data_IF_636980083189
#
_entry.id   IF_636980083189
#
_cell.length_a   1.000
_cell.length_b   1.000
_cell.length_c   1.000
_cell.angle_alpha   90.00
_cell.angle_beta   90.00
_cell.angle_gamma   90.00
#
_symmetry.space_group_name_H-M   'P 1'
#
loop_
_entity.id
_entity.type
_entity.pdbx_description
1 polymer ?
#
# COMPACT_ATOMS: atom_id res chain seq x y z
N UNK A 1 -21.02 60.92 -34.05
CA UNK A 1 -22.31 59.42 -34.05
C UNK A 1 -22.20 58.98 -35.41
N UNK A 2 -21.82 57.97 -35.45
CA UNK A 2 -22.69 56.63 -35.08
C UNK A 2 -21.48 55.06 -35.42
N UNK A 3 -20.68 54.74 -34.17
CA UNK A 3 -20.05 53.32 -34.45
C UNK A 3 -20.43 51.97 -34.44
N UNK A 4 -19.79 51.57 -35.83
CA UNK A 4 -20.60 50.43 -36.64
C UNK A 4 -19.61 49.27 -35.67
N UNK A 5 -20.41 48.79 -34.32
CA UNK A 5 -20.15 47.70 -33.91
C UNK A 5 -19.99 46.35 -34.65
N UNK A 6 -18.90 45.91 -35.11
CA UNK A 6 -19.33 44.48 -35.84
C UNK A 6 -19.51 43.28 -33.93
N UNK A 7 -20.17 43.16 -34.06
CA UNK A 7 -20.58 41.77 -33.39
C UNK A 7 -21.38 41.16 -34.23
N UNK A 8 -20.08 39.72 -34.13
CA UNK A 8 -20.75 38.37 -34.76
C UNK A 8 -20.32 37.48 -34.15
N UNK A 9 -20.71 36.48 -33.44
CA UNK A 9 -21.17 35.27 -33.18
C UNK A 9 -19.36 34.36 -33.17
N UNK A 10 -18.89 33.84 -31.84
CA UNK A 10 -18.38 32.79 -30.97
C UNK A 10 -19.62 32.40 -30.20
N UNK A 11 -20.41 32.11 -30.58
CA UNK A 11 -21.63 31.43 -29.17
C UNK A 11 -22.04 30.23 -30.07
N UNK A 12 -21.33 29.14 -29.51
CA UNK A 12 -21.90 27.86 -30.13
C UNK A 12 -20.32 26.60 -30.37
N UNK A 13 -19.87 26.11 -29.46
CA UNK A 13 -19.62 25.03 -29.09
C UNK A 13 -18.86 24.49 -27.67
N UNK A 14 -19.49 25.15 -26.68
CA UNK A 14 -20.01 23.98 -25.19
C UNK A 14 -20.08 23.05 -25.48
N UNK A 15 -19.52 22.07 -26.58
CA UNK A 15 -19.93 20.52 -26.42
C UNK A 15 -19.40 20.12 -25.07
N UNK A 16 -20.21 19.45 -24.73
CA UNK A 16 -19.73 18.61 -23.17
C UNK A 16 -19.05 17.58 -23.32
N UNK A 17 -17.56 18.64 -23.35
CA UNK A 17 -16.70 17.48 -23.08
C UNK A 17 -17.03 16.88 -21.66
N UNK A 18 -17.57 16.20 -22.07
CA UNK A 18 -17.50 14.78 -20.67
C UNK A 18 -16.26 14.05 -21.31
N UNK A 19 -15.12 14.83 -21.52
CA UNK A 19 -13.53 13.86 -22.02
C UNK A 19 -13.90 12.90 -21.06
N UNK A 20 -13.54 11.78 -21.57
CA UNK A 20 -13.29 10.47 -21.06
C UNK A 20 -12.61 10.67 -19.87
N UNK A 21 -12.72 11.01 -18.51
CA UNK A 21 -11.49 11.06 -17.57
C UNK A 21 -11.26 9.40 -17.21
N UNK A 22 -9.98 9.50 -17.65
CA UNK A 22 -9.66 8.17 -17.01
C UNK A 22 -9.44 8.06 -15.96
N UNK A 23 -9.25 8.74 -15.29
CA UNK A 23 -9.82 9.13 -13.34
C UNK A 23 -10.16 9.96 -13.19
N UNK A 24 -10.87 9.89 -11.80
CA UNK A 24 -12.17 10.40 -11.47
C UNK A 24 -11.65 11.79 -11.28
N UNK A 25 -10.52 12.02 -10.34
CA UNK A 25 -9.97 13.71 -10.09
C UNK A 25 -8.69 13.79 -11.28
N UNK A 26 -8.85 13.39 -12.43
CA UNK A 26 -7.92 13.76 -13.66
C UNK A 26 -8.54 15.09 -13.92
N UNK A 27 -7.47 16.35 -14.24
CA UNK A 27 -7.74 16.93 -15.80
C UNK A 27 -8.47 16.47 -16.89
N UNK A 28 -9.80 17.67 -17.37
CA UNK A 28 -10.17 17.26 -18.33
C UNK A 28 -9.33 17.09 -19.95
N UNK A 29 -8.24 18.03 -20.02
CA UNK A 29 -7.33 17.94 -21.17
C UNK A 29 -5.88 18.28 -20.31
N UNK A 30 -4.76 17.29 -20.73
CA UNK A 30 -3.45 17.56 -20.61
C UNK A 30 -2.72 17.18 -22.12
N UNK A 31 -1.75 18.07 -22.06
CA UNK A 31 -1.07 18.24 -23.23
C UNK A 31 0.43 17.36 -23.22
N UNK A 32 0.36 16.24 -22.38
CA UNK A 32 1.22 15.30 -22.01
C UNK A 32 0.23 14.14 -21.39
N UNK A 33 1.20 13.54 -22.35
CA UNK A 33 1.09 11.66 -22.35
C UNK A 33 0.97 11.09 -20.53
N UNK A 34 -0.30 10.37 -20.51
CA UNK A 34 -0.24 9.54 -18.86
C UNK A 34 1.08 8.92 -18.36
N UNK A 35 1.62 8.43 -19.56
CA UNK A 35 2.71 7.37 -19.43
C UNK A 35 4.17 8.64 -18.68
N UNK A 36 4.39 10.11 -19.55
CA UNK A 36 5.12 10.79 -19.22
C UNK A 36 4.46 11.57 -17.63
N UNK A 37 3.60 11.46 -17.75
CA UNK A 37 3.17 12.09 -15.99
C UNK A 37 3.66 10.98 -14.67
N UNK A 38 3.14 9.78 -14.93
CA UNK A 38 3.50 8.71 -14.48
C UNK A 38 4.78 8.61 -14.36
N UNK A 39 6.09 8.71 -15.00
CA UNK A 39 6.96 8.57 -14.90
C UNK A 39 7.95 10.02 -14.11
N UNK A 40 8.62 9.64 -13.23
CA UNK A 40 9.34 10.80 -12.68
C UNK A 40 9.70 10.30 -11.08
N UNK A 41 9.79 11.22 -9.99
CA UNK A 41 10.33 11.02 -8.89
C UNK A 41 9.70 11.40 -7.70
N UNK A 42 8.87 10.00 -7.01
CA UNK A 42 7.36 10.15 -6.43
C UNK A 42 8.01 10.12 -5.15
N UNK A 43 7.91 11.08 -3.85
CA UNK A 43 7.79 11.05 -2.44
C UNK A 43 6.05 10.24 -2.09
N UNK A 44 6.38 9.92 -0.77
CA UNK A 44 5.22 9.76 -0.21
C UNK A 44 4.73 11.05 0.60
N UNK A 45 3.62 11.77 0.05
CA UNK A 45 2.74 12.68 0.83
C UNK A 45 1.89 12.29 2.24
N UNK A 46 0.74 11.09 1.78
CA UNK A 46 -0.27 10.54 2.73
C UNK A 46 -0.17 9.04 2.26
N UNK A 47 -0.67 8.18 3.35
CA UNK A 47 -1.39 6.73 2.50
C UNK A 47 -2.06 6.66 4.19
N UNK A 48 -2.81 5.77 4.00
CA UNK A 48 -3.95 5.28 4.87
C UNK A 48 -4.53 3.87 3.76
N UNK A 49 -4.35 2.97 5.13
CA UNK A 49 -4.59 1.53 4.25
C UNK A 49 -4.88 0.68 5.97
N UNK A 50 -6.06 -0.16 5.17
CA UNK A 50 -6.72 -1.31 6.17
C UNK A 50 -7.06 -2.12 5.28
N UNK A 51 -6.42 -3.74 6.23
CA UNK A 51 -6.41 -4.60 6.01
C UNK A 51 -7.35 -5.26 7.14
N UNK A 52 -8.20 -6.09 6.46
CA UNK A 52 -8.93 -6.94 7.36
C UNK A 52 -9.19 -8.23 6.89
N UNK A 53 -8.41 -9.43 7.34
CA UNK A 53 -8.61 -10.50 7.77
C UNK A 53 -9.39 -11.44 8.38
N UNK A 54 -9.91 -12.13 7.81
CA UNK A 54 -11.15 -13.32 8.57
C UNK A 54 -10.42 -14.68 7.89
N UNK A 55 -10.58 -15.17 9.08
CA UNK A 55 -10.18 -16.56 9.62
C UNK A 55 -11.46 -17.47 9.38
N UNK A 56 -11.94 -18.33 9.22
CA UNK A 56 -12.96 -19.52 9.21
C UNK A 56 -12.44 -21.29 9.43
N UNK A 57 -12.68 -21.30 10.58
CA UNK A 57 -12.96 -22.95 11.19
C UNK A 57 -13.94 -23.22 11.93
N UNK A 58 -14.03 -24.59 12.23
CA UNK A 58 -15.07 -25.14 12.69
C UNK A 58 -15.45 -24.83 14.20
N UNK A 59 -14.02 -23.92 15.21
CA UNK A 59 -14.65 -23.06 16.02
C UNK A 59 -14.88 -22.02 15.89
N UNK A 60 -15.42 -21.48 15.02
CA UNK A 60 -15.57 -20.35 14.42
C UNK A 60 -15.02 -18.90 13.57
N UNK A 61 -15.26 -18.03 13.37
CA UNK A 61 -14.70 -16.85 12.69
C UNK A 61 -13.58 -16.17 13.67
N UNK A 62 -12.81 -15.55 13.20
CA UNK A 62 -11.58 -14.95 14.10
C UNK A 62 -11.44 -13.88 12.93
N UNK A 63 -11.16 -12.66 12.98
CA UNK A 63 -11.06 -11.11 12.39
C UNK A 63 -9.62 -10.58 12.94
N UNK A 64 -8.55 -9.89 12.24
CA UNK A 64 -7.71 -9.57 12.29
C UNK A 64 -7.99 -8.33 11.68
N UNK A 65 -7.50 -7.34 11.76
CA UNK A 65 -7.76 -5.73 11.38
C UNK A 65 -6.35 -5.18 11.73
N UNK A 66 -5.71 -4.43 10.60
CA UNK A 66 -4.75 -3.75 10.28
C UNK A 66 -4.79 -2.07 10.10
N UNK A 67 -4.80 -1.18 10.55
CA UNK A 67 -5.05 -0.20 9.55
C UNK A 67 -3.32 0.58 9.55
N UNK A 68 -2.96 0.96 9.00
CA UNK A 68 -1.65 1.94 8.56
C UNK A 68 -1.52 3.11 8.11
N UNK A 69 -1.34 4.20 8.97
CA UNK A 69 -1.55 5.69 8.50
C UNK A 69 0.03 6.19 8.14
N UNK A 70 0.49 6.65 7.07
CA UNK A 70 1.41 7.62 6.78
C UNK A 70 1.55 9.09 6.56
N UNK A 71 2.49 9.45 6.65
CA UNK A 71 2.51 10.58 6.50
C UNK A 71 4.26 11.00 5.82
N UNK A 72 4.50 11.99 5.07
CA UNK A 72 5.77 12.13 4.70
C UNK A 72 6.91 11.94 5.84
N UNK A 73 6.60 11.94 7.19
CA UNK A 73 7.28 12.33 8.25
C UNK A 73 7.24 11.00 9.39
N UNK A 74 5.86 10.50 9.21
CA UNK A 74 5.15 9.79 10.27
C UNK A 74 4.53 8.39 9.95
N UNK A 75 4.82 7.50 10.93
CA UNK A 75 3.84 6.19 10.30
C UNK A 75 3.27 6.03 12.01
N UNK A 76 1.84 5.28 11.67
CA UNK A 76 1.29 4.58 12.89
C UNK A 76 0.64 3.14 12.45
N UNK A 77 0.96 2.23 12.87
CA UNK A 77 -0.16 0.79 12.85
C UNK A 77 -0.39 0.31 14.27
N UNK A 78 -2.18 -0.05 13.96
CA UNK A 78 -3.33 0.03 14.43
C UNK A 78 -3.32 -1.48 14.04
N UNK A 79 -2.89 -2.57 14.81
CA UNK A 79 -3.62 -3.92 14.81
C UNK A 79 -4.85 -4.25 16.07
N UNK A 80 -5.72 -4.95 15.31
CA UNK A 80 -7.15 -5.49 16.41
C UNK A 80 -6.77 -6.96 15.92
N UNK A 81 -7.20 -7.77 16.80
CA UNK A 81 -7.39 -9.13 16.66
C UNK A 81 -8.60 -9.27 18.00
N UNK A 82 -9.54 -10.81 17.05
CA UNK A 82 -10.76 -11.30 17.91
C UNK A 82 -10.88 -12.60 17.70
N UNK A 83 -10.46 -13.51 18.56
CA UNK A 83 -10.36 -14.55 18.05
C UNK A 83 -11.80 -15.65 17.93
N UNK A 84 -11.96 -16.46 17.22
CA UNK A 84 -13.32 -17.60 17.08
C UNK A 84 -13.51 -17.89 18.22
N UNK A 85 -15.03 -17.44 18.09
CA UNK A 85 -15.81 -17.38 19.56
C UNK A 85 -15.71 -16.49 20.79
N UNK A 86 -14.93 -15.51 20.61
CA UNK A 86 -14.49 -14.63 21.83
C UNK A 86 -15.18 -13.18 21.50
N UNK A 87 -16.16 -12.54 22.62
CA UNK A 87 -16.06 -10.92 22.63
C UNK A 87 -14.94 -10.01 22.79
N UNK A 88 -13.95 -10.81 23.07
CA UNK A 88 -12.56 -9.77 23.75
C UNK A 88 -11.97 -9.57 22.31
N UNK A 89 -11.68 -8.39 21.93
CA UNK A 89 -10.53 -8.00 21.04
C UNK A 89 -9.25 -7.20 21.87
N UNK A 90 -8.47 -7.92 21.53
CA UNK A 90 -6.80 -7.47 21.46
C UNK A 90 -6.64 -6.16 20.92
N UNK A 91 -5.72 -5.30 21.29
CA UNK A 91 -5.48 -4.05 20.08
C UNK A 91 -3.90 -3.59 20.20
N UNK A 92 -3.41 -3.43 19.29
CA UNK A 92 -1.82 -2.73 19.18
C UNK A 92 -1.86 -1.40 18.95
N UNK A 93 -0.71 -0.62 19.09
CA UNK A 93 -0.56 0.50 18.70
C UNK A 93 1.00 0.23 18.21
N UNK A 94 1.20 0.85 17.16
CA UNK A 94 2.68 1.25 17.44
C UNK A 94 2.91 2.29 16.66
N UNK A 95 3.83 3.42 16.71
CA UNK A 95 4.46 4.78 15.97
C UNK A 95 5.52 4.99 15.68
N UNK A 96 5.80 5.73 14.41
CA UNK A 96 7.10 6.28 14.49
C UNK A 96 7.56 6.81 13.23
N UNK A 97 8.26 7.34 12.79
CA UNK A 97 8.81 8.38 12.27
C UNK A 97 9.20 7.59 10.51
N UNK A 98 9.52 8.24 9.46
CA UNK A 98 9.77 8.68 7.90
C UNK A 98 10.80 8.83 7.30
N UNK A 99 11.54 8.47 7.44
CA UNK A 99 13.27 8.70 6.71
C UNK A 99 12.92 9.30 5.23
N UNK A 100 12.55 7.97 4.51
CA UNK A 100 12.12 8.21 2.95
C UNK A 100 10.98 7.07 2.89
N UNK A 101 10.52 7.83 2.17
CA UNK A 101 9.28 6.52 1.19
C UNK A 101 9.42 7.59 -0.06
N UNK A 102 10.06 6.78 -1.20
CA UNK A 102 10.05 7.23 -2.58
C UNK A 102 10.37 6.24 -3.58
N UNK A 103 9.84 6.50 -5.22
CA UNK A 103 9.55 5.79 -6.21
C UNK A 103 10.26 6.68 -6.99
N UNK A 104 11.17 5.63 -7.72
CA UNK A 104 11.48 6.15 -9.46
C UNK A 104 11.27 5.28 -10.25
N UNK A 105 10.04 6.07 -10.93
CA UNK A 105 9.35 5.56 -11.95
C UNK A 105 9.92 6.25 -13.53
N UNK A 106 10.69 4.95 -14.39
CA UNK A 106 11.35 5.70 -16.01
C UNK A 106 10.44 5.04 -16.67
N UNK A 107 10.31 5.93 -18.02
CA UNK A 107 9.92 6.21 -19.08
C UNK A 107 9.95 4.21 -19.52
N UNK A 108 11.39 3.93 -19.83
CA UNK A 108 11.43 2.46 -20.12
C UNK A 108 10.83 1.07 -19.71
N UNK A 109 9.87 1.68 -18.60
CA UNK A 109 9.47 0.63 -18.23
C UNK A 109 9.52 0.24 -16.49
N UNK A 110 10.69 0.28 -16.28
CA UNK A 110 11.44 0.30 -15.13
C UNK A 110 10.48 1.19 -13.64
N UNK A 111 10.89 0.65 -12.69
CA UNK A 111 10.94 1.55 -11.31
C UNK A 111 11.75 0.82 -10.10
N UNK A 112 11.72 1.46 -9.18
CA UNK A 112 12.59 1.59 -8.24
C UNK A 112 11.88 2.14 -7.02
N UNK A 113 11.86 1.63 -5.68
CA UNK A 113 11.34 2.68 -4.40
C UNK A 113 12.32 1.93 -3.37
N UNK A 114 12.28 2.82 -2.44
CA UNK A 114 13.23 3.28 -0.82
C UNK A 114 12.40 3.45 0.25
N UNK A 115 12.27 2.59 1.13
CA UNK A 115 11.34 2.96 2.03
C UNK A 115 12.51 3.00 3.00
N UNK A 116 12.48 4.04 4.05
CA UNK A 116 13.38 4.22 5.31
C UNK A 116 12.43 4.68 6.32
N UNK A 117 11.94 3.63 7.42
CA UNK A 117 11.43 4.45 8.50
C UNK A 117 11.46 3.41 9.96
N UNK A 118 11.15 3.62 11.39
CA UNK A 118 11.34 3.07 12.31
C UNK A 118 10.00 3.46 12.80
N UNK A 119 9.46 1.95 13.36
CA UNK A 119 8.63 1.96 14.61
C UNK A 119 9.12 1.91 15.62
N UNK A 120 8.23 1.95 16.49
CA UNK A 120 8.30 2.04 18.47
C UNK A 120 7.07 1.06 18.82
N UNK A 121 7.31 0.34 19.71
CA UNK A 121 6.27 -0.68 20.36
C UNK A 121 7.25 -0.54 22.25
N UNK A 122 5.93 -0.59 22.93
CA UNK A 122 6.36 -0.70 24.35
C UNK A 122 5.37 -2.31 24.58
N UNK A 123 6.40 -2.98 25.63
CA UNK A 123 5.65 -3.74 26.31
C UNK A 123 4.21 -3.41 27.12
N UNK A 124 3.62 -4.15 27.11
CA UNK A 124 2.14 -4.11 28.21
C UNK A 124 2.79 -3.57 30.11
N UNK A 125 3.71 -4.12 30.36
CA UNK A 125 4.64 -3.74 31.63
C UNK A 125 5.23 -2.68 31.69
N UNK A 126 5.43 -2.10 30.36
CA UNK A 126 6.38 -0.73 30.14
C UNK A 126 7.98 -0.96 30.22
N UNK A 127 8.60 -2.14 29.93
CA UNK A 127 9.75 -2.07 30.62
C UNK A 127 10.57 -2.83 29.82
N UNK A 128 10.00 -2.84 28.42
CA UNK A 128 10.62 -3.48 27.42
C UNK A 128 10.56 -2.17 26.32
N UNK A 129 11.27 -1.15 25.66
CA UNK A 129 10.86 -0.63 24.66
C UNK A 129 11.49 -1.20 23.22
N UNK A 130 10.97 -1.84 22.40
CA UNK A 130 11.63 -1.74 21.23
C UNK A 130 11.03 -1.18 19.98
N UNK A 131 12.50 -0.32 19.49
CA UNK A 131 12.51 0.42 17.91
C UNK A 131 12.69 -0.62 17.05
N UNK A 132 12.31 -0.44 16.28
CA UNK A 132 12.86 -1.34 14.83
C UNK A 132 12.79 -0.64 13.65
N UNK A 133 13.90 -0.45 13.09
CA UNK A 133 14.22 0.13 11.64
C UNK A 133 13.94 -0.68 10.64
N UNK A 134 13.48 0.05 9.78
CA UNK A 134 13.35 -1.26 8.57
C UNK A 134 13.86 0.04 7.17
N UNK A 135 14.66 -0.69 6.34
CA UNK A 135 15.10 -0.09 5.19
C UNK A 135 15.04 -1.12 3.90
N UNK A 136 14.03 -0.79 3.68
CA UNK A 136 13.41 -1.29 1.92
C UNK A 136 13.54 -0.85 0.75
N UNK A 137 14.34 -1.88 0.31
CA UNK A 137 14.47 -1.26 -1.57
C UNK A 137 14.04 -2.45 -2.90
N UNK A 138 13.19 -1.76 -3.34
CA UNK A 138 12.40 -2.71 -4.54
C UNK A 138 13.21 -2.30 -5.87
N UNK A 139 13.14 -2.82 -6.68
CA UNK A 139 12.96 -2.88 -8.20
C UNK A 139 12.13 -3.49 -8.98
N UNK A 140 11.52 -3.08 -9.67
CA UNK A 140 10.78 -3.69 -11.02
C UNK A 140 10.10 -3.32 -12.10
N UNK A 141 9.77 -4.03 -12.57
CA UNK A 141 8.57 -3.16 -14.30
C UNK A 141 7.64 -2.88 -13.73
N UNK A 142 7.12 -2.15 -14.79
CA UNK A 142 5.24 -1.58 -14.93
C UNK A 142 5.08 -1.21 -16.31
N UNK A 143 3.21 -1.59 -16.04
CA UNK A 143 2.95 -1.40 -17.24
C UNK A 143 1.42 -0.95 -16.70
N UNK A 144 0.81 -0.29 -17.55
CA UNK A 144 -0.62 0.23 -17.66
C UNK A 144 -1.55 -1.11 -18.11
N UNK A 145 -2.55 -1.48 -17.37
CA UNK A 145 -3.36 -2.34 -17.89
C UNK A 145 -4.25 -1.57 -18.73
N UNK A 146 -4.62 -2.51 -19.91
CA UNK A 146 -5.59 -1.93 -20.86
C UNK A 146 -6.90 -2.09 -19.86
N UNK A 147 -7.99 -1.91 -20.93
CA UNK A 147 -9.44 -1.60 -20.44
C UNK A 147 -10.34 -2.79 -20.55
N UNK A 148 -9.29 -3.77 -19.92
CA UNK A 148 -10.15 -5.18 -19.92
C UNK A 148 -10.91 -5.82 -18.94
N UNK A 149 -11.46 -4.64 -18.25
CA UNK A 149 -12.65 -4.87 -17.19
C UNK A 149 -13.81 -4.00 -16.94
N UNK A 150 -14.75 -4.43 -17.56
CA UNK A 150 -15.69 -3.43 -17.34
C UNK A 150 -16.20 -2.79 -16.26
N UNK A 151 -15.66 -3.11 -15.04
CA UNK A 151 -16.00 -2.54 -13.84
C UNK A 151 -15.06 -1.69 -13.73
N UNK A 152 -13.74 -1.67 -14.39
CA UNK A 152 -13.06 -0.01 -14.31
C UNK A 152 -12.67 0.62 -15.88
N UNK A 153 -13.50 1.02 -16.53
CA UNK A 153 -13.81 1.20 -17.50
C UNK A 153 -13.11 2.97 -17.82
N UNK A 154 -13.51 3.16 -16.88
CA UNK A 154 -13.05 4.54 -16.16
C UNK A 154 -11.51 4.71 -15.60
N UNK A 155 -11.22 3.71 -14.71
CA UNK A 155 -10.18 3.94 -13.59
C UNK A 155 -9.16 3.13 -14.49
N UNK A 156 -8.08 3.92 -14.57
CA UNK A 156 -6.49 3.39 -15.11
C UNK A 156 -5.95 2.99 -14.28
N UNK A 157 -5.32 1.53 -14.65
CA UNK A 157 -4.62 0.82 -13.59
C UNK A 157 -3.53 0.95 -14.14
N UNK A 158 -2.42 0.48 -13.02
CA UNK A 158 -0.88 0.17 -13.29
C UNK A 158 -0.84 -1.60 -13.06
N UNK A 159 0.29 -1.84 -13.48
CA UNK A 159 0.42 -3.17 -12.65
C UNK A 159 2.14 -2.98 -12.46
N UNK A 160 2.73 -2.90 -11.57
CA UNK A 160 4.29 -3.20 -11.29
C UNK A 160 4.11 -3.98 -10.30
N UNK A 161 5.04 -4.74 -10.89
CA UNK A 161 5.87 -6.12 -10.67
C UNK A 161 7.30 -6.16 -10.35
N UNK A 162 6.91 -6.35 -8.66
CA UNK A 162 8.67 -6.88 -8.17
C UNK A 162 9.36 -7.85 -8.94
N UNK A 163 10.93 -7.21 -9.16
CA UNK A 163 12.16 -8.10 -9.55
C UNK A 163 12.51 -8.66 -8.59
N UNK A 164 13.69 -7.79 -7.61
CA UNK A 164 14.24 -7.75 -6.29
C UNK A 164 13.28 -7.08 -5.63
N UNK A 165 13.25 -7.55 -4.27
CA UNK A 165 13.26 -7.04 -2.85
C UNK A 165 14.22 -7.22 -1.98
N UNK A 166 14.92 -5.80 -1.44
CA UNK A 166 15.84 -6.31 -0.14
C UNK A 166 15.46 -5.29 0.98
N UNK A 167 15.23 -6.12 2.28
CA UNK A 167 14.98 -5.82 3.73
C UNK A 167 16.06 -5.59 4.17
N UNK A 168 16.43 -4.54 5.30
CA UNK A 168 17.22 -4.98 6.37
C UNK A 168 16.49 -4.32 7.98
N UNK A 169 16.25 -5.16 8.49
CA UNK A 169 14.76 -4.62 10.10
C UNK A 169 16.46 -4.60 10.91
N UNK A 170 16.44 -3.73 11.74
CA UNK A 170 17.30 -3.43 12.45
C UNK A 170 16.38 -3.13 13.97
N UNK A 171 16.51 -4.22 14.89
CA UNK A 171 15.78 -3.93 16.06
C UNK A 171 16.78 -3.35 17.10
N UNK A 172 16.56 -2.52 17.80
CA UNK A 172 16.75 -1.92 19.25
C UNK A 172 15.91 -2.08 20.28
N UNK A 173 16.36 -3.18 21.06
CA UNK A 173 15.38 -3.28 22.88
C UNK A 173 16.32 -2.54 23.54
N UNK A 174 15.31 -1.37 24.06
CA UNK A 174 15.71 -1.18 25.60
C UNK A 174 15.08 -2.06 26.53
N UNK A 175 15.89 -3.01 27.85
CA UNK A 175 14.93 -3.74 28.31
C UNK A 175 15.35 -2.80 29.77
N UNK A 176 14.49 -2.39 31.06
CA UNK A 176 14.68 -1.65 32.49
C UNK A 176 14.25 -3.13 33.40
N UNK A 177 15.24 -3.08 33.85
CA UNK A 177 15.18 -3.81 35.27
C UNK A 177 16.18 -3.76 36.51
N UNK A 178 15.23 -3.09 37.54
CA UNK A 178 15.76 -2.51 39.03
C UNK A 178 16.36 -1.27 38.72
N UNK A 179 15.90 -0.45 37.92
CA UNK A 179 16.05 1.02 37.98
C UNK A 179 17.21 1.13 36.40
N UNK A 180 18.39 -0.07 35.89
CA UNK A 180 19.14 -0.41 35.07
C UNK A 180 18.37 -0.54 33.85
N UNK A 181 19.56 -0.37 32.81
CA UNK A 181 18.79 -0.60 31.25
C UNK A 181 19.74 -1.09 30.60
N UNK A 182 19.79 -2.17 29.70
CA UNK A 182 20.25 -2.50 28.86
C UNK A 182 19.51 -2.24 27.51
N UNK A 183 20.70 -2.05 26.40
CA UNK A 183 20.41 -2.39 24.99
C UNK A 183 20.91 -3.74 24.51
N UNK A 184 19.87 -3.92 23.41
CA UNK A 184 20.34 -4.87 22.47
C UNK A 184 20.07 -4.77 21.03
N UNK A 185 20.63 -4.94 20.23
CA UNK A 185 20.77 -4.55 18.67
C UNK A 185 20.59 -5.78 18.20
N UNK A 186 20.01 -5.98 17.66
CA UNK A 186 19.61 -7.50 15.88
C UNK A 186 19.54 -6.60 15.13
N UNK A 187 19.80 -7.73 14.14
CA UNK A 187 20.13 -6.95 12.62
C UNK A 187 19.74 -8.43 11.23
N UNK A 188 18.82 -7.97 10.88
CA UNK A 188 18.08 -9.19 10.07
C UNK A 188 18.08 -8.63 8.43
N UNK A 189 18.48 -9.34 7.47
CA UNK A 189 18.99 -9.00 6.41
C UNK A 189 18.07 -9.94 5.71
N UNK A 190 16.82 -9.81 4.50
CA UNK A 190 16.19 -10.51 3.73
C UNK A 190 16.29 -10.01 2.33
N UNK A 191 16.84 -11.02 1.01
CA UNK A 191 16.66 -10.44 -0.14
C UNK A 191 16.20 -11.35 -1.13
N UNK A 192 15.36 -11.01 -1.63
CA UNK A 192 14.45 -11.98 -2.19
C UNK A 192 14.46 -11.46 -3.93
N UNK A 193 14.35 -12.54 -4.98
CA UNK A 193 14.15 -12.51 -6.61
C UNK A 193 13.06 -12.95 -6.91
N UNK A 194 12.39 -12.37 -7.56
CA UNK A 194 11.16 -12.91 -8.23
C UNK A 194 11.02 -12.83 -9.75
N UNK A 195 10.28 -14.20 -10.76
CA UNK A 195 10.15 -14.17 -12.15
C UNK A 195 8.78 -13.04 -12.34
N UNK A 196 9.13 -12.82 -13.63
CA UNK A 196 7.98 -11.65 -14.01
C UNK A 196 6.80 -12.12 -13.94
N UNK A 197 5.91 -11.05 -13.00
CA UNK A 197 4.38 -11.87 -12.90
C UNK A 197 4.73 -12.60 -11.54
N UNK A 198 5.51 -13.19 -11.09
CA UNK A 198 5.67 -13.40 -9.68
C UNK A 198 5.02 -13.24 -8.34
N UNK A 199 5.41 -11.40 -8.67
CA UNK A 199 5.30 -10.59 -7.41
C UNK A 199 4.63 -9.10 -7.90
N UNK A 200 3.04 -8.99 -8.00
CA UNK A 200 3.17 -8.17 -8.80
C UNK A 200 1.57 -7.68 -8.07
N UNK A 201 1.57 -6.35 -7.79
CA UNK A 201 0.58 -4.94 -7.44
C UNK A 201 -0.11 -4.97 -8.49
N UNK A 202 -1.46 -4.27 -8.38
CA UNK A 202 -2.21 -2.98 -9.07
C UNK A 202 -2.58 -2.23 -8.62
N UNK A 203 -2.31 -1.02 -9.02
CA UNK A 203 -2.47 0.57 -8.64
C UNK A 203 -3.37 1.19 -9.54
N UNK A 204 -4.50 1.72 -8.85
CA UNK A 204 -5.32 2.24 -9.36
C UNK A 204 -5.48 3.71 -9.64
N UNK A 205 -5.37 4.31 -10.47
CA UNK A 205 -4.82 5.64 -10.39
C UNK A 205 -5.90 6.31 -10.60
N UNK A 206 -6.53 7.37 -9.14
CA UNK A 206 -7.59 8.68 -9.19
C UNK A 206 -6.83 9.70 -9.83
N UNK A 207 -6.04 10.23 -9.54
CA UNK A 207 -5.46 10.94 -10.15
C UNK A 207 -4.11 11.26 -10.56
N UNK A 208 -4.04 11.89 -11.89
CA UNK A 208 -2.09 11.75 -12.03
C UNK A 208 -1.92 13.36 -12.63
N UNK A 209 -1.88 14.83 -11.77
CA UNK A 209 -1.79 15.98 -12.48
C UNK A 209 -1.42 16.85 -11.05
N UNK A 210 -0.70 17.81 -11.92
CA UNK A 210 -0.17 18.90 -11.21
C UNK A 210 0.73 18.33 -10.35
N UNK A 211 2.02 17.27 -10.31
CA UNK A 211 3.03 16.79 -9.86
C UNK A 211 2.78 16.06 -8.52
N UNK A 212 1.36 15.12 -8.56
CA UNK A 212 0.34 14.90 -7.61
C UNK A 212 0.26 13.47 -8.06
N UNK A 213 -0.12 12.42 -8.03
CA UNK A 213 -0.12 11.19 -7.91
C UNK A 213 -1.16 10.31 -6.90
N UNK A 214 -2.63 10.54 -6.82
CA UNK A 214 -3.28 9.46 -5.95
C UNK A 214 -3.74 8.28 -6.19
N UNK A 215 -3.94 7.89 -5.29
CA UNK A 215 -3.73 6.08 -5.89
C UNK A 215 -4.92 5.28 -5.08
N UNK A 216 -5.53 4.25 -5.29
CA UNK A 216 -6.39 3.58 -4.70
C UNK A 216 -5.90 2.13 -4.91
N UNK A 217 -5.53 1.62 -3.64
CA UNK A 217 -5.45 0.02 -3.45
C UNK A 217 -6.72 -0.90 -2.79
N UNK A 218 -7.11 -1.73 -3.79
CA UNK A 218 -7.88 -2.58 -3.53
C UNK A 218 -7.44 -4.26 -3.51
N UNK A 219 -7.37 -4.65 -2.68
CA UNK A 219 -6.91 -6.29 -2.99
C UNK A 219 -7.85 -7.34 -2.01
N UNK A 220 -8.80 -8.25 -2.72
CA UNK A 220 -9.16 -9.22 -2.07
C UNK A 220 -8.50 -10.67 -2.59
N UNK A 221 -8.47 -11.16 -1.67
CA UNK A 221 -7.53 -12.60 -1.67
C UNK A 221 -8.63 -13.39 -0.70
N UNK A 222 -8.97 -14.66 -1.59
CA UNK A 222 -9.71 -15.44 -0.89
C UNK A 222 -8.64 -16.94 -0.81
N UNK A 223 -8.39 -17.77 -0.26
CA UNK A 223 -8.01 -18.72 0.08
C UNK A 223 -8.60 -19.80 1.21
N UNK A 224 -8.19 -21.17 0.60
CA UNK A 224 -8.33 -22.12 1.90
C UNK A 224 -6.89 -22.64 1.78
N UNK A 225 -6.61 -22.71 3.21
CA UNK A 225 -5.37 -23.27 3.65
C UNK A 225 -5.69 -25.06 4.40
N UNK A 226 -4.49 -26.06 4.08
CA UNK A 226 -5.49 -26.86 4.95
C UNK A 226 -3.54 -27.50 5.11
N UNK A 227 -3.40 -27.52 6.41
CA UNK A 227 -2.94 -28.75 6.95
C UNK A 227 -3.13 -30.20 7.20
N UNK A 228 -2.04 -31.21 7.18
CA UNK A 228 -1.98 -32.16 7.56
C UNK A 228 -1.12 -33.01 8.31
N UNK A 229 -1.43 -33.18 9.30
CA UNK A 229 -0.07 -33.96 10.17
C UNK A 229 -0.48 -35.43 10.52
N UNK A 230 0.50 -35.78 9.88
CA UNK A 230 0.23 -37.48 10.60
C UNK A 230 1.94 -37.44 11.16
N UNK A 231 0.93 -38.47 12.27
CA UNK A 231 1.80 -38.83 13.40
C UNK A 231 1.51 -40.62 13.88
N UNK A 232 2.02 -41.00 13.84
CA UNK A 232 1.98 -42.64 13.43
C UNK A 232 1.39 -43.36 11.96
N UNK A 233 -0.34 -44.17 12.79
CA UNK A 233 -1.10 -44.74 11.58
C UNK A 233 -2.41 -43.28 11.65
N UNK A 234 -2.26 -42.57 12.18
CA UNK A 234 -3.36 -41.55 12.35
C UNK A 234 -3.27 -39.88 11.19
N UNK A 235 -3.68 -39.47 10.61
CA UNK A 235 -3.84 -38.70 9.79
C UNK A 235 -5.08 -37.13 10.11
N UNK A 236 -4.69 -36.33 10.98
CA UNK A 236 -5.49 -35.21 11.24
C UNK A 236 -5.32 -34.44 10.36
N UNK A 237 -6.07 -33.64 9.35
CA UNK A 237 -6.47 -32.88 8.64
C UNK A 237 -7.27 -31.56 8.89
N UNK A 238 -6.78 -30.65 9.47
CA UNK A 238 -7.23 -29.25 9.27
C UNK A 238 -7.52 -28.31 7.88
N UNK A 239 -8.30 -27.72 8.13
CA UNK A 239 -8.84 -26.77 6.85
C UNK A 239 -9.76 -25.37 7.49
N UNK A 240 -8.77 -24.45 7.20
CA UNK A 240 -9.41 -23.08 7.48
C UNK A 240 -9.33 -21.96 6.18
N UNK A 241 -10.55 -21.66 6.34
CA UNK A 241 -10.82 -20.77 5.06
C UNK A 241 -10.28 -19.16 5.09
N UNK A 242 -9.69 -18.36 4.73
CA UNK A 242 -9.23 -17.44 4.96
C UNK A 242 -9.58 -16.18 3.68
N UNK A 243 -10.12 -15.39 4.20
CA UNK A 243 -9.91 -14.03 3.19
C UNK A 243 -9.55 -12.43 3.62
N UNK A 244 -8.43 -12.10 2.95
CA UNK A 244 -8.08 -10.91 3.34
C UNK A 244 -8.89 -9.61 2.29
N UNK A 245 -9.14 -8.59 2.73
CA UNK A 245 -9.54 -7.43 2.10
C UNK A 245 -8.27 -6.34 2.51
N UNK A 246 -7.68 -5.76 1.92
CA UNK A 246 -7.19 -4.72 2.10
C UNK A 246 -7.56 -3.42 0.90
N UNK A 247 -8.00 -2.80 1.67
CA UNK A 247 -8.49 -1.07 1.19
C UNK A 247 -7.83 -0.34 1.21
N UNK A 248 -7.24 0.94 0.44
CA UNK A 248 -6.51 2.39 1.22
C UNK A 248 -6.24 3.41 0.10
N UNK A 249 -5.73 4.41 0.26
CA UNK A 249 -5.45 5.65 -0.54
C UNK A 249 -3.76 5.55 -0.71
N UNK A 250 -3.35 5.96 -1.60
CA UNK A 250 -1.77 6.82 -0.92
C UNK A 250 -2.14 7.86 -1.89
N UNK A 251 -0.92 8.89 -1.96
CA UNK A 251 -0.99 10.09 -2.08
C UNK A 251 0.94 10.19 -2.34
N UNK A 252 0.93 10.62 -3.72
CA UNK A 252 2.60 10.58 -4.18
C UNK A 252 2.98 12.32 -4.50
N UNK A 253 3.69 13.03 -4.40
CA UNK A 253 4.26 14.36 -4.93
C UNK A 253 5.77 13.99 -5.30
N UNK A 254 5.85 14.84 -6.53
CA UNK A 254 6.90 15.22 -7.42
C UNK A 254 7.81 16.10 -6.92
#
# INVERSE_FOLDING_TARGET
MKKLTLSVLALATVASITSCKKGEEDPTLSLTSRKSRFAGEWKLDTQDMTSTTKGTDPQGTSVSVSKYTWTATTTKEENSYTGAGSSVTTTTTKEGTVTTNAYSIKKDGTWSSTKLFTLKSTSNNGNTVKETTYDIKETGTWNFLGKNDPNTKNKEQVALSTLTKNTIETELKTNTFGGQSFKETDVQTNAVSYAKGQASGVWTLLRLANKEMKIVTDINMNGTYSNSNTSGSMTTTSSVTSSTVSTGTMTLKQ
#
